data_IF_164027397951
#
_entry.id   IF_164027397951
#
_cell.length_a   1.000
_cell.length_b   1.000
_cell.length_c   1.000
_cell.angle_alpha   90.00
_cell.angle_beta   90.00
_cell.angle_gamma   90.00
#
_symmetry.space_group_name_H-M   'P 1'
#
loop_
_entity.id
_entity.type
_entity.pdbx_description
1 polymer ?
#
# COMPACT_ATOMS: atom_id res chain seq x y z
N UNK A 1 -11.19 4.81 -43.75
CA UNK A 1 -9.84 4.24 -42.58
C UNK A 1 -9.96 4.81 -41.80
N UNK A 2 -10.81 4.14 -40.74
CA UNK A 2 -10.71 4.33 -39.48
C UNK A 2 -9.40 4.10 -38.38
N UNK A 3 -8.33 4.96 -38.43
CA UNK A 3 -7.13 4.56 -37.54
C UNK A 3 -7.11 4.99 -35.85
N UNK A 4 -7.64 3.81 -35.57
CA UNK A 4 -7.84 3.19 -34.12
C UNK A 4 -6.76 3.76 -33.64
N UNK A 5 -5.83 4.54 -33.50
CA UNK A 5 -4.55 5.08 -33.17
C UNK A 5 -5.21 5.12 -31.24
N UNK A 6 -4.56 3.91 -30.90
CA UNK A 6 -4.12 3.76 -28.98
C UNK A 6 -3.48 5.00 -28.92
N UNK A 7 -4.31 6.10 -28.94
CA UNK A 7 -3.57 7.41 -28.11
C UNK A 7 -2.55 7.11 -27.11
N UNK A 8 -1.34 6.60 -27.03
CA UNK A 8 -0.48 6.59 -26.19
C UNK A 8 -0.31 7.77 -25.27
N UNK A 9 -0.72 7.27 -23.63
CA UNK A 9 -1.20 8.63 -23.07
C UNK A 9 0.44 9.17 -23.02
N UNK A 10 0.16 10.17 -22.79
CA UNK A 10 1.37 11.26 -22.45
C UNK A 10 2.39 11.11 -21.48
N UNK A 11 3.58 11.21 -21.28
CA UNK A 11 4.49 11.03 -20.36
C UNK A 11 3.93 11.33 -19.15
N UNK A 12 3.29 12.62 -19.45
CA UNK A 12 3.09 13.87 -18.40
C UNK A 12 2.05 13.69 -17.89
N UNK A 13 0.86 12.96 -18.36
CA UNK A 13 -0.70 12.14 -17.90
C UNK A 13 -0.26 11.05 -17.20
N UNK A 14 0.55 9.93 -17.24
CA UNK A 14 0.76 9.80 -16.72
C UNK A 14 2.05 9.35 -15.48
N UNK A 15 2.48 10.50 -15.66
CA UNK A 15 3.56 11.55 -14.43
C UNK A 15 2.73 11.87 -13.19
N UNK A 16 1.31 12.67 -13.80
CA UNK A 16 0.37 13.44 -13.09
C UNK A 16 -0.46 12.04 -12.53
N UNK A 17 -1.12 11.17 -12.81
CA UNK A 17 -1.74 10.08 -12.64
C UNK A 17 -0.98 9.23 -11.40
N UNK A 18 0.37 8.79 -11.28
CA UNK A 18 1.08 8.49 -10.32
C UNK A 18 1.75 9.40 -9.39
N UNK A 19 1.74 10.49 -9.41
CA UNK A 19 1.99 11.88 -8.19
C UNK A 19 0.12 11.55 -7.83
N UNK A 20 -0.84 11.56 -8.47
CA UNK A 20 -1.58 11.71 -7.63
C UNK A 20 -2.42 10.81 -6.95
N UNK A 21 -2.09 8.97 -7.14
CA UNK A 21 -2.58 7.78 -7.05
C UNK A 21 -2.32 7.38 -5.34
N UNK A 22 -3.56 7.18 -4.77
CA UNK A 22 -3.92 6.88 -3.44
C UNK A 22 -4.79 5.61 -3.77
N UNK A 23 -4.52 5.04 -2.63
CA UNK A 23 -5.03 3.43 -2.37
C UNK A 23 -6.62 3.66 -2.15
N UNK A 24 -7.30 4.36 -1.42
CA UNK A 24 -8.89 4.66 -1.35
C UNK A 24 -9.23 3.22 -0.60
N UNK A 25 -10.42 3.09 -1.44
CA UNK A 25 -10.83 1.72 -1.11
C UNK A 25 -10.06 0.00 -1.46
N UNK A 26 -9.03 0.60 -2.57
CA UNK A 26 -8.28 -0.53 -3.08
C UNK A 26 -7.92 -1.47 -2.04
N UNK A 27 -7.90 -2.48 -2.38
CA UNK A 27 -6.21 -3.31 -1.65
C UNK A 27 -4.85 -2.95 -1.87
N UNK A 28 -4.10 -3.21 -0.69
CA UNK A 28 -2.71 -3.04 -0.79
C UNK A 28 -1.99 -3.37 -2.33
N UNK A 29 -2.60 -4.75 -2.81
CA UNK A 29 -1.98 -5.32 -3.83
C UNK A 29 -2.75 -4.90 -4.97
N UNK A 30 -3.76 -4.49 -5.15
CA UNK A 30 -4.67 -3.73 -6.45
C UNK A 30 -3.38 -2.34 -6.18
N UNK A 31 -3.75 -1.47 -5.45
CA UNK A 31 -2.82 0.00 -5.22
C UNK A 31 -1.46 -0.43 -5.79
N UNK A 32 -0.55 -1.36 -5.02
CA UNK A 32 0.41 -1.42 -5.78
C UNK A 32 0.97 -1.94 -7.05
N UNK A 33 0.08 -2.79 -7.43
CA UNK A 33 -0.40 -3.81 -9.17
C UNK A 33 -0.62 -1.82 -10.14
N UNK A 34 -1.35 -1.54 -9.60
CA UNK A 34 -1.81 0.41 -10.50
C UNK A 34 -0.54 0.80 -10.91
N UNK A 35 0.35 1.06 -9.65
CA UNK A 35 1.64 1.84 -9.30
C UNK A 35 2.61 0.94 -9.98
N UNK A 36 2.92 -0.08 -10.55
CA UNK A 36 4.05 -1.35 -11.18
C UNK A 36 3.16 -0.71 -12.65
N UNK A 37 2.20 -0.74 -13.13
CA UNK A 37 2.16 -0.39 -14.37
C UNK A 37 1.77 0.59 -14.55
N UNK A 38 1.35 2.19 -14.21
CA UNK A 38 1.87 3.37 -14.69
C UNK A 38 3.33 3.64 -14.59
N UNK A 39 4.11 3.50 -13.36
CA UNK A 39 5.99 3.54 -13.62
C UNK A 39 6.56 2.99 -15.06
N UNK A 40 6.08 1.65 -15.07
CA UNK A 40 6.27 1.10 -16.57
C UNK A 40 5.81 1.63 -17.63
N UNK A 41 4.57 2.25 -17.47
CA UNK A 41 4.23 2.89 -19.23
C UNK A 41 4.51 4.20 -19.05
N UNK A 42 5.25 4.90 -17.50
CA UNK A 42 5.96 5.98 -17.77
C UNK A 42 6.92 5.91 -18.35
N UNK A 43 7.94 5.12 -18.11
CA UNK A 43 8.92 4.44 -18.16
C UNK A 43 9.06 3.97 -19.58
N UNK A 44 8.56 3.18 -20.14
CA UNK A 44 7.79 3.28 -21.74
C UNK A 44 7.47 4.43 -23.04
N UNK A 45 7.15 5.46 -22.45
CA UNK A 45 6.56 6.49 -22.79
C UNK A 45 7.66 7.69 -22.55
N UNK A 46 8.63 7.50 -21.63
CA UNK A 46 9.48 8.87 -21.72
C UNK A 46 10.89 8.12 -22.63
N UNK A 47 11.34 6.80 -22.56
CA UNK A 47 12.28 6.09 -23.33
C UNK A 47 12.16 6.06 -24.83
N UNK A 48 10.61 6.15 -25.03
CA UNK A 48 10.80 6.36 -26.70
C UNK A 48 11.18 5.17 -27.66
N UNK A 49 11.29 4.40 -27.22
CA UNK A 49 11.55 2.98 -28.07
C UNK A 49 13.24 2.90 -27.74
N UNK A 50 14.25 3.75 -26.80
CA UNK A 50 15.74 3.52 -26.55
C UNK A 50 15.56 2.88 -25.02
N UNK A 51 16.27 1.75 -25.69
CA UNK A 51 16.89 1.24 -23.82
C UNK A 51 17.62 1.83 -23.42
N UNK A 52 18.76 2.39 -23.84
CA UNK A 52 19.58 3.03 -22.57
C UNK A 52 19.01 3.82 -21.87
N UNK A 53 17.39 3.91 -22.61
CA UNK A 53 16.93 5.81 -21.84
C UNK A 53 16.10 4.64 -21.28
N UNK A 54 15.38 3.93 -21.48
CA UNK A 54 14.67 2.81 -20.79
C UNK A 54 15.46 2.59 -19.23
N UNK A 55 16.58 2.07 -19.44
CA UNK A 55 17.22 1.59 -18.23
C UNK A 55 17.81 2.76 -17.25
N UNK A 56 18.02 4.39 -17.69
CA UNK A 56 17.83 5.11 -16.93
C UNK A 56 16.56 5.71 -16.24
N UNK A 57 15.66 5.90 -16.88
CA UNK A 57 14.08 6.21 -16.37
C UNK A 57 13.80 4.99 -15.20
N UNK A 58 13.88 3.85 -15.52
CA UNK A 58 13.36 2.82 -15.04
C UNK A 58 13.73 2.65 -13.32
N UNK A 59 14.76 3.33 -12.79
CA UNK A 59 14.84 3.37 -11.30
C UNK A 59 14.35 4.74 -10.49
N UNK A 60 14.42 5.60 -11.62
CA UNK A 60 13.90 7.03 -11.31
C UNK A 60 12.54 7.26 -11.22
N UNK A 61 11.73 6.50 -12.22
CA UNK A 61 10.08 6.59 -12.16
C UNK A 61 9.89 5.20 -11.04
N UNK A 62 10.65 4.08 -10.90
CA UNK A 62 10.65 3.42 -9.50
C UNK A 62 10.73 3.78 -8.11
N UNK A 63 11.31 4.80 -8.14
CA UNK A 63 11.42 5.50 -6.58
C UNK A 63 10.36 6.13 -6.48
N UNK A 64 10.14 7.01 -7.63
CA UNK A 64 8.92 7.95 -7.59
C UNK A 64 7.93 6.74 -7.39
N UNK A 65 7.34 5.74 -7.68
CA UNK A 65 6.15 4.77 -7.26
C UNK A 65 6.67 4.54 -5.84
N UNK A 66 7.56 3.99 -5.28
CA UNK A 66 7.78 3.66 -3.85
C UNK A 66 7.30 4.57 -3.16
N UNK A 67 7.71 6.20 -3.14
CA UNK A 67 7.45 7.34 -2.64
C UNK A 67 5.82 7.33 -2.78
N UNK A 68 5.38 7.20 -3.69
CA UNK A 68 4.03 7.59 -3.80
C UNK A 68 3.13 6.48 -2.95
N UNK A 69 3.56 5.06 -3.28
CA UNK A 69 2.68 3.96 -2.48
C UNK A 69 2.85 4.47 -1.34
N UNK A 70 4.28 4.74 -0.75
CA UNK A 70 4.10 5.04 0.65
C UNK A 70 3.60 5.77 1.23
N UNK A 71 3.54 7.11 0.60
CA UNK A 71 2.94 8.32 0.82
C UNK A 71 1.15 7.89 0.48
N UNK A 72 0.56 7.14 -0.04
CA UNK A 72 -0.49 7.40 -0.73
C UNK A 72 -1.44 5.70 0.16
N UNK A 73 -0.78 5.01 0.62
CA UNK A 73 -1.54 4.50 1.60
C UNK A 73 -2.46 5.02 2.59
N UNK A 74 -3.76 3.89 3.26
CA UNK A 74 -4.91 4.71 3.86
C UNK A 74 -4.69 4.67 5.19
N UNK A 75 -3.02 3.73 5.66
CA UNK A 75 -3.10 3.66 7.01
C UNK A 75 -1.61 4.51 7.38
N UNK A 76 -1.89 5.41 7.78
CA UNK A 76 -0.71 6.62 8.17
C UNK A 76 0.74 5.74 8.86
N UNK A 77 0.20 5.22 10.20
CA UNK A 77 1.01 3.81 10.60
C UNK A 77 2.05 2.74 9.72
N UNK A 78 1.67 2.60 8.72
CA UNK A 78 1.86 1.75 7.73
C UNK A 78 2.80 2.44 6.76
N UNK A 79 2.04 3.42 6.76
CA UNK A 79 3.13 4.56 5.68
C UNK A 79 4.42 5.14 6.31
N UNK A 80 4.61 5.13 7.62
CA UNK A 80 6.02 5.75 8.87
C UNK A 80 6.32 4.50 8.65
N UNK A 81 5.47 3.28 8.73
CA UNK A 81 6.40 1.58 9.18
C UNK A 81 7.90 1.65 7.74
N UNK A 82 6.83 1.51 6.32
CA UNK A 82 7.64 1.70 5.59
C UNK A 82 8.66 2.50 5.05
N UNK A 83 8.21 3.79 5.19
CA UNK A 83 9.12 5.08 4.70
C UNK A 83 10.54 5.14 5.72
N UNK A 84 10.27 3.84 6.53
CA UNK A 84 11.36 3.87 7.87
C UNK A 84 12.38 2.84 7.34
N UNK A 85 12.21 2.50 6.55
CA UNK A 85 12.78 0.61 5.91
C UNK A 85 13.50 0.84 4.60
N UNK A 86 13.30 2.79 4.03
CA UNK A 86 14.13 2.60 2.79
C UNK A 86 13.80 1.15 1.59
N UNK A 87 12.89 1.33 0.93
CA UNK A 87 13.41 -0.02 0.11
C UNK A 87 13.31 0.58 -1.46
N UNK A 88 14.48 -0.44 -1.69
CA UNK A 88 15.11 0.05 -3.03
C UNK A 88 13.81 -0.20 -4.57
N UNK A 89 13.14 -1.63 -4.28
CA UNK A 89 12.29 -2.32 -5.02
C UNK A 89 10.94 -2.62 -4.55
N UNK A 90 9.67 -1.63 -5.76
CA UNK A 90 8.19 -1.43 -4.87
C UNK A 90 7.69 -2.96 -4.66
N UNK A 91 8.06 -4.15 -5.56
CA UNK A 91 7.53 -5.29 -5.22
C UNK A 91 8.31 -5.62 -3.82
N UNK A 92 9.50 -5.29 -3.18
CA UNK A 92 9.74 -5.52 -1.55
C UNK A 92 8.53 -4.77 -0.98
N UNK A 93 8.16 -3.36 -1.10
CA UNK A 93 7.75 -2.73 -0.34
C UNK A 93 5.54 -2.95 -0.39
N UNK A 94 5.30 -3.44 -1.48
CA UNK A 94 4.21 -4.30 -1.69
C UNK A 94 4.43 -5.36 -0.43
N UNK A 95 5.47 -6.43 -0.98
CA UNK A 95 5.42 -7.24 0.44
C UNK A 95 5.32 -6.96 1.76
N UNK A 96 6.37 -5.94 1.71
CA UNK A 96 6.17 -5.74 3.59
C UNK A 96 5.00 -4.99 3.78
N UNK A 97 4.29 -4.39 3.01
CA UNK A 97 3.00 -3.49 3.62
C UNK A 97 1.91 -5.01 3.40
N UNK A 98 1.45 -5.62 2.81
CA UNK A 98 1.26 -6.78 2.76
C UNK A 98 1.56 -7.56 4.29
N UNK A 99 2.33 -8.10 4.39
CA UNK A 99 2.90 -8.90 5.95
C UNK A 99 2.44 -7.57 6.99
N UNK A 100 2.81 -6.56 7.31
CA UNK A 100 2.64 -5.80 8.43
C UNK A 100 1.09 -5.43 8.19
N UNK A 101 0.44 -5.63 7.05
CA UNK A 101 -1.58 -5.66 7.61
C UNK A 101 -1.78 -6.75 7.76
N UNK A 102 -1.12 -8.06 7.78
CA UNK A 102 -1.52 -8.91 8.41
C UNK A 102 -1.35 -9.01 9.96
N UNK A 103 -0.07 -8.34 10.37
CA UNK A 103 0.17 -8.36 11.74
C UNK A 103 -0.66 -7.39 12.59
N UNK A 104 -0.82 -6.24 11.93
CA UNK A 104 -1.87 -5.46 12.64
C UNK A 104 -3.40 -6.34 12.92
N UNK A 105 -4.06 -7.02 11.75
CA UNK A 105 -5.20 -7.50 12.14
C UNK A 105 -5.43 -8.55 12.81
N UNK A 106 -4.08 -9.51 13.09
CA UNK A 106 -3.95 -10.80 13.95
C UNK A 106 -4.00 -9.87 15.75
N UNK A 107 -2.83 -8.88 15.97
CA UNK A 107 -2.77 -8.23 16.93
C UNK A 107 -3.97 -7.38 17.72
N UNK A 108 -4.40 -6.61 16.61
CA UNK A 108 -6.01 -6.50 16.92
C UNK A 108 -7.42 -7.45 17.51
N UNK A 109 -7.15 -8.57 16.61
CA UNK A 109 -8.27 -9.80 17.31
C UNK A 109 -7.47 -10.38 18.57
N UNK A 110 -5.95 -10.37 18.91
CA UNK A 110 -5.60 -10.82 20.45
C UNK A 110 -6.24 -9.61 20.95
N UNK A 111 -6.20 -8.65 21.08
CA UNK A 111 -6.38 -7.24 22.08
C UNK A 111 -8.30 -7.85 22.16
N UNK A 112 -8.94 -7.54 21.36
CA UNK A 112 -10.57 -8.00 21.56
C UNK A 112 -10.41 -9.44 22.46
N UNK A 113 -9.51 -10.05 21.88
CA UNK A 113 -10.37 -11.36 22.77
C UNK A 113 -9.53 -11.42 24.40
N UNK A 114 -8.67 -11.00 24.22
CA UNK A 114 -8.01 -10.72 25.69
C UNK A 114 -9.39 -9.66 26.47
N UNK A 115 -9.44 -8.62 26.04
CA UNK A 115 -10.66 -7.20 26.72
C UNK A 115 -12.24 -8.46 26.93
N UNK A 116 -12.27 -9.02 25.93
CA UNK A 116 -13.58 -9.73 26.46
C UNK A 116 -13.42 -11.08 27.79
N UNK A 117 -11.47 -11.42 27.75
CA UNK A 117 -11.51 -12.19 28.55
C UNK A 117 -11.75 -11.59 30.08
N UNK A 118 -10.87 -10.55 29.94
CA UNK A 118 -11.22 -9.64 30.85
C UNK A 118 -12.98 -9.38 32.07
N UNK A 119 -13.52 -8.84 31.13
CA UNK A 119 -14.81 -8.75 30.73
C UNK A 119 -15.64 -9.74 31.59
N UNK A 120 -15.38 -11.20 31.35
CA UNK A 120 -15.90 -11.94 32.04
C UNK A 120 -14.98 -12.24 32.96
N UNK A 121 -14.49 -12.24 33.45
CA UNK A 121 -13.73 -12.69 35.32
C UNK A 121 -14.39 -11.17 36.13
N UNK A 122 -14.33 -10.06 35.53
CA UNK A 122 -15.11 -9.09 36.45
C UNK A 122 -16.65 -9.16 36.47
N UNK A 123 -17.53 -9.94 36.07
CA UNK A 123 -18.71 -10.44 35.92
C UNK A 123 -18.93 -11.09 36.52
N UNK A 124 -17.91 -12.33 36.61
CA UNK A 124 -18.35 -13.68 37.56
C UNK A 124 -17.97 -13.37 39.07
N UNK A 125 -17.13 -12.44 39.35
CA UNK A 125 -16.63 -12.30 40.67
C UNK A 125 -17.51 -10.77 41.17
N UNK A 126 -18.52 -10.66 40.70
CA UNK A 126 -19.69 -9.66 41.11
C UNK A 126 -20.59 -10.22 41.61
N UNK A 127 -20.69 -11.89 41.09
CA UNK A 127 -22.22 -12.43 41.37
C UNK A 127 -21.62 -13.27 42.90
N UNK A 128 -20.51 -13.15 43.27
CA UNK A 128 -20.93 -13.99 44.17
C UNK A 128 -20.09 -13.53 45.36
N UNK A 129 -20.64 -11.89 45.18
CA UNK A 129 -20.05 -10.98 46.61
C UNK A 129 -21.62 -10.68 46.92
N UNK A 130 -22.93 -11.31 46.09
CA UNK A 130 -24.50 -10.50 46.76
C UNK A 130 -25.08 -12.39 47.45
N UNK A 131 -24.32 -12.72 47.79
CA UNK A 131 -25.02 -14.37 48.19
C UNK A 131 -24.58 -14.18 49.83
N UNK A 132 -24.65 -13.94 50.52
CA UNK A 132 -24.67 -14.13 52.34
C UNK A 132 -25.59 -12.46 52.66
N UNK A 133 -26.57 -12.81 52.83
CA UNK A 133 -27.39 -11.97 54.20
C UNK A 133 -28.53 -13.33 54.38
#
# INVERSE_FOLDING_TARGET
MKNNLLTKQSATALQLELLQSRQGSQSIEEFGKKLEDLFVELTISQADGKEDAYKMFRPVNEKLAIQRFTEGLRNGRLSTILTARDYSELKDVIRAAKDEERRTKVTAHRRRQSLRLSIEVDTATASEESGTC
#
